data_IF_619284591826
#
_entry.id   IF_619284591826
#
_cell.length_a   1.000
_cell.length_b   1.000
_cell.length_c   1.000
_cell.angle_alpha   90.00
_cell.angle_beta   90.00
_cell.angle_gamma   90.00
#
_symmetry.space_group_name_H-M   'P 1'
#
loop_
_entity.id
_entity.type
_entity.pdbx_description
1 polymer ?
#
# COMPACT_ATOMS: atom_id res chain seq x y z
N UNK A 1 -25.91 -22.24 -6.28
CA UNK A 1 -24.73 -22.13 -5.22
C UNK A 1 -24.42 -20.86 -4.77
N UNK A 2 -25.16 -21.32 -3.33
CA UNK A 2 -25.06 -20.28 -2.48
C UNK A 2 -23.53 -20.14 -1.84
N UNK A 3 -23.31 -18.86 -1.99
CA UNK A 3 -21.66 -18.29 -1.51
C UNK A 3 -21.66 -18.69 0.09
N UNK A 4 -21.32 -19.29 1.06
CA UNK A 4 -21.26 -18.78 2.49
C UNK A 4 -21.14 -17.20 2.97
N UNK A 5 -22.50 -16.95 2.93
CA UNK A 5 -21.94 -15.35 4.08
C UNK A 5 -21.47 -15.57 4.89
N UNK A 6 -20.27 -15.37 5.49
CA UNK A 6 -19.29 -15.33 6.82
C UNK A 6 -20.05 -14.37 7.57
N UNK A 7 -20.70 -14.68 8.34
CA UNK A 7 -20.78 -14.14 9.61
C UNK A 7 -20.46 -12.67 9.33
N UNK A 8 -21.42 -11.90 10.16
CA UNK A 8 -20.45 -10.60 10.36
C UNK A 8 -19.87 -10.26 11.65
N UNK A 9 -18.45 -10.09 11.21
CA UNK A 9 -17.14 -10.24 11.78
C UNK A 9 -17.84 -9.01 12.72
N UNK A 10 -18.60 -8.84 14.04
CA UNK A 10 -18.95 -8.05 14.84
C UNK A 10 -17.45 -7.18 15.59
N UNK A 11 -16.47 -7.09 14.82
CA UNK A 11 -15.35 -6.36 14.78
C UNK A 11 -15.66 -5.19 14.93
N UNK A 12 -16.32 -4.65 16.26
CA UNK A 12 -16.42 -3.18 17.15
C UNK A 12 -15.57 -1.95 16.11
N UNK A 13 -15.85 -1.07 14.93
CA UNK A 13 -15.27 -0.09 14.73
C UNK A 13 -14.07 0.16 15.03
N UNK A 14 -13.44 0.43 16.29
CA UNK A 14 -12.14 0.74 16.66
C UNK A 14 -11.29 -0.50 16.84
N UNK A 15 -12.19 -2.16 16.61
CA UNK A 15 -10.92 -2.51 16.40
C UNK A 15 -10.66 -2.56 14.92
N UNK A 16 -11.22 -2.20 13.84
CA UNK A 16 -10.86 -2.14 12.98
C UNK A 16 -9.86 -1.16 12.30
N UNK A 17 -9.90 0.30 13.04
CA UNK A 17 -8.51 1.49 13.00
C UNK A 17 -7.44 0.48 13.46
N UNK A 18 -7.35 0.25 14.93
CA UNK A 18 -6.30 -0.42 15.50
C UNK A 18 -6.13 -1.81 15.33
N UNK A 19 -6.41 -2.02 13.96
CA UNK A 19 -5.80 -3.58 13.16
C UNK A 19 -5.51 -2.59 12.00
N UNK A 20 -6.06 -1.18 11.69
CA UNK A 20 -5.33 -0.70 9.94
C UNK A 20 -4.34 -0.12 10.66
N UNK A 21 -4.09 0.44 11.47
CA UNK A 21 -2.96 1.48 12.49
C UNK A 21 -2.21 0.14 12.55
N UNK A 22 -2.06 -1.01 13.07
CA UNK A 22 -1.14 -1.92 13.52
C UNK A 22 -0.53 -2.11 11.62
N UNK A 23 -1.00 -2.66 10.77
CA UNK A 23 -0.75 -2.77 9.38
C UNK A 23 -0.05 -1.90 8.77
N UNK A 24 -0.11 -0.22 9.28
CA UNK A 24 0.29 0.52 9.18
C UNK A 24 1.83 0.74 9.51
N UNK A 25 2.42 0.32 10.68
CA UNK A 25 2.99 0.51 11.66
C UNK A 25 4.08 -0.64 10.35
N UNK A 26 3.45 -2.09 10.35
CA UNK A 26 4.40 -3.30 9.96
C UNK A 26 4.87 -2.99 8.59
N UNK A 27 4.03 -2.40 7.89
CA UNK A 27 4.08 -2.26 6.74
C UNK A 27 5.74 -0.75 6.68
N UNK A 28 5.49 0.01 7.13
CA UNK A 28 6.33 0.73 7.46
C UNK A 28 7.59 0.29 7.99
N UNK A 29 7.72 -0.56 8.85
CA UNK A 29 8.18 -0.97 9.49
C UNK A 29 9.36 -2.24 8.63
N UNK A 30 8.29 -2.71 7.43
CA UNK A 30 8.58 -3.57 6.83
C UNK A 30 9.55 -2.96 5.73
N UNK A 31 9.67 -1.93 5.29
CA UNK A 31 10.21 -1.05 4.54
C UNK A 31 11.28 -0.26 4.76
N UNK A 32 11.32 -0.13 5.89
CA UNK A 32 12.24 0.26 7.06
C UNK A 32 13.23 -0.37 6.89
N UNK A 33 13.45 -1.44 7.91
CA UNK A 33 13.88 -2.66 7.66
C UNK A 33 14.63 -3.17 6.42
N UNK A 34 13.78 -2.66 5.12
CA UNK A 34 14.16 -3.16 3.87
C UNK A 34 14.76 -2.72 3.60
N UNK A 35 15.28 -1.08 3.54
CA UNK A 35 16.27 -0.59 3.29
C UNK A 35 17.67 -0.39 3.88
N UNK A 36 17.46 -0.38 5.23
CA UNK A 36 18.67 -0.79 5.91
C UNK A 36 19.40 -2.17 5.40
N UNK A 37 18.61 -3.24 5.53
CA UNK A 37 19.22 -4.78 4.89
C UNK A 37 19.85 -4.12 3.37
N UNK A 38 19.00 -3.33 2.48
CA UNK A 38 19.64 -2.78 1.14
C UNK A 38 20.72 -2.32 1.28
N UNK A 39 20.77 -0.99 2.43
CA UNK A 39 22.35 -0.22 2.12
C UNK A 39 23.53 -1.00 3.32
N UNK A 40 22.99 -2.11 4.07
CA UNK A 40 24.16 -2.90 4.51
C UNK A 40 24.78 -4.06 3.59
N UNK A 41 23.52 -4.89 2.49
CA UNK A 41 24.25 -5.54 1.57
C UNK A 41 25.21 -5.08 0.26
N UNK A 42 24.66 -3.48 0.10
CA UNK A 42 25.43 -2.79 -0.79
C UNK A 42 26.88 -2.61 -0.52
N UNK A 43 27.12 -2.08 0.61
CA UNK A 43 28.37 -1.66 1.23
C UNK A 43 29.24 -2.98 1.49
N UNK A 44 28.62 -3.89 2.31
CA UNK A 44 29.28 -5.05 2.45
C UNK A 44 29.85 -5.82 1.42
N UNK A 45 29.08 -5.78 0.31
CA UNK A 45 29.38 -6.63 -0.92
C UNK A 45 29.92 -5.54 -2.51
N UNK A 46 29.86 -4.62 -2.09
CA UNK A 46 30.17 -3.44 -3.14
C UNK A 46 29.14 -3.57 -4.54
N UNK A 47 28.21 -4.39 -3.99
CA UNK A 47 27.06 -5.00 -5.63
C UNK A 47 26.11 -3.82 -5.31
N UNK A 48 26.11 -3.47 -6.46
CA UNK A 48 24.77 -2.83 -7.38
C UNK A 48 23.70 -3.29 -7.04
N UNK A 49 22.58 -2.71 -6.65
CA UNK A 49 20.94 -3.69 -5.58
C UNK A 49 20.22 -2.96 -7.01
N UNK A 50 19.80 -4.09 -8.04
CA UNK A 50 19.56 -4.02 -9.00
C UNK A 50 17.74 -3.80 -8.64
N UNK A 51 16.73 -3.11 -9.55
CA UNK A 51 15.45 -2.79 -9.23
C UNK A 51 14.91 -3.29 -8.94
N UNK A 52 15.17 -4.80 -9.01
CA UNK A 52 13.98 -6.12 -8.48
C UNK A 52 13.87 -5.54 -7.02
N UNK A 53 14.75 -5.26 -6.14
CA UNK A 53 14.67 -5.38 -5.30
C UNK A 53 13.77 -4.03 -3.98
N UNK A 54 14.05 -2.92 -5.01
CA UNK A 54 13.21 -1.89 -4.93
C UNK A 54 11.52 -2.44 -5.15
N UNK A 55 11.03 -3.40 -6.26
CA UNK A 55 9.43 -4.09 -6.21
C UNK A 55 9.29 -4.52 -4.96
N UNK A 56 10.57 -5.57 -4.35
CA UNK A 56 10.19 -6.16 -3.20
C UNK A 56 9.86 -5.11 -1.93
N UNK A 57 10.04 -4.23 -2.11
CA UNK A 57 9.94 -2.89 -0.85
C UNK A 57 8.69 -2.48 -1.28
N UNK A 58 8.08 -2.09 -2.52
CA UNK A 58 6.79 -1.86 -3.17
C UNK A 58 5.13 -2.90 -2.25
N UNK A 59 5.96 -4.18 -1.87
CA UNK A 59 4.57 -5.35 -1.36
C UNK A 59 4.91 -4.45 0.43
N UNK A 60 5.61 -4.35 1.11
CA UNK A 60 5.60 -4.19 2.11
C UNK A 60 4.74 -2.54 2.62
N UNK A 61 5.08 -1.75 1.54
CA UNK A 61 4.44 -0.28 1.47
C UNK A 61 2.77 -0.86 0.75
N UNK A 62 2.67 -1.07 0.22
CA UNK A 62 1.12 -1.75 -0.38
C UNK A 62 0.05 -2.55 0.73
N UNK A 63 0.79 -2.88 1.83
CA UNK A 63 0.36 -3.89 2.99
C UNK A 63 0.08 -2.41 4.07
N UNK A 64 1.47 -1.36 4.00
CA UNK A 64 0.96 -0.52 4.81
C UNK A 64 -0.43 0.49 4.42
N UNK A 65 0.00 0.70 3.14
CA UNK A 65 -1.69 1.39 2.78
C UNK A 65 -2.68 0.82 2.61
N UNK A 66 -2.67 -0.61 2.68
CA UNK A 66 -4.35 -0.81 3.09
C UNK A 66 -4.34 -0.92 4.83
N UNK A 67 -3.61 -0.80 5.69
CA UNK A 67 -3.61 -0.40 6.89
C UNK A 67 -4.19 1.16 6.98
N UNK A 68 -3.61 2.00 6.34
CA UNK A 68 -4.05 3.44 6.26
C UNK A 68 -5.70 3.86 5.98
N UNK A 69 -5.83 2.82 4.89
CA UNK A 69 -7.03 3.53 4.24
C UNK A 69 -8.23 2.55 5.52
N UNK A 70 -7.87 1.80 6.07
CA UNK A 70 -8.56 0.99 7.32
C UNK A 70 -8.86 1.69 8.19
N UNK A 71 -7.70 2.71 8.58
CA UNK A 71 -7.83 3.94 9.44
C UNK A 71 -7.96 5.10 9.48
N UNK A 72 -8.33 5.52 8.15
CA UNK A 72 -8.76 6.35 7.64
C UNK A 72 -10.77 6.11 7.25
N UNK A 73 -11.01 5.05 6.52
CA UNK A 73 -12.54 4.64 6.50
C UNK A 73 -13.27 4.38 7.63
N UNK A 74 -12.20 3.27 8.31
CA UNK A 74 -13.04 2.38 9.93
C UNK A 74 -13.53 1.34 9.40
N UNK A 75 -13.17 0.85 7.87
CA UNK A 75 -13.69 -0.05 7.45
C UNK A 75 -12.72 -1.31 7.17
N UNK A 76 -12.99 -2.47 7.22
CA UNK A 76 -12.11 -3.52 6.80
C UNK A 76 -12.03 -3.69 5.23
N UNK A 77 -11.09 -3.87 4.81
CA UNK A 77 -10.25 -4.18 3.23
C UNK A 77 -10.98 -4.46 2.47
N UNK A 78 -11.63 -6.01 2.91
CA UNK A 78 -12.28 -6.68 2.30
C UNK A 78 -13.61 -6.30 1.99
N UNK A 79 -14.45 -5.33 3.08
CA UNK A 79 -15.58 -4.46 2.73
C UNK A 79 -15.11 -3.93 1.53
N UNK A 80 -14.47 -3.09 1.82
CA UNK A 80 -14.04 -1.92 0.92
C UNK A 80 -13.31 -2.54 -0.77
N UNK A 81 -13.00 -3.50 -1.14
CA UNK A 81 -12.97 -4.40 -2.19
C UNK A 81 -14.12 -4.94 -2.74
N UNK A 82 -14.97 -5.46 -1.62
CA UNK A 82 -16.00 -5.93 -2.09
C UNK A 82 -17.28 -4.38 -2.93
N UNK A 83 -17.18 -3.73 -2.51
CA UNK A 83 -17.60 -2.01 -3.00
C UNK A 83 -16.77 -1.14 -4.33
N UNK A 84 -16.04 -1.84 -4.15
CA UNK A 84 -14.74 -1.53 -5.69
C UNK A 84 -15.26 -2.39 -6.64
N UNK A 85 -16.09 -3.82 -6.50
CA UNK A 85 -16.27 -4.78 -7.47
C UNK A 85 -17.78 -4.49 -8.06
N UNK A 86 -18.78 -3.65 -6.94
CA UNK A 86 -19.74 -3.06 -7.52
C UNK A 86 -20.30 -2.17 -8.17
N UNK A 87 -19.32 -1.42 -8.45
CA UNK A 87 -19.22 -0.30 -9.20
C UNK A 87 -19.48 -0.68 -10.63
N UNK A 88 -20.11 0.12 -11.54
CA UNK A 88 -20.44 0.35 -12.92
C UNK A 88 -19.24 -0.07 -13.82
N UNK A 89 -18.57 -1.02 -14.65
CA UNK A 89 -17.75 -1.04 -15.33
C UNK A 89 -16.98 -0.08 -16.11
N UNK A 90 -17.92 1.19 -16.29
CA UNK A 90 -17.63 2.37 -16.77
C UNK A 90 -16.65 3.50 -15.98
N UNK A 91 -17.73 3.22 -14.75
CA UNK A 91 -17.25 4.14 -13.38
C UNK A 91 -15.90 3.74 -12.69
N UNK A 92 -15.71 2.58 -12.93
CA UNK A 92 -14.71 1.90 -12.27
C UNK A 92 -13.45 2.01 -13.41
N UNK A 93 -13.68 1.89 -14.56
CA UNK A 93 -12.83 2.68 -15.63
C UNK A 93 -11.97 4.06 -15.06
N UNK A 94 -12.93 5.39 -15.15
CA UNK A 94 -12.31 6.31 -14.82
C UNK A 94 -11.88 6.74 -13.44
N UNK A 95 -12.39 5.67 -12.41
CA UNK A 95 -12.07 5.92 -11.63
C UNK A 95 -10.44 4.89 -11.09
N UNK A 96 -10.26 4.23 -12.10
CA UNK A 96 -8.82 3.67 -12.04
C UNK A 96 -7.77 4.40 -13.16
N UNK A 97 -8.44 5.01 -13.83
CA UNK A 97 -7.41 6.11 -14.81
C UNK A 97 -7.30 7.37 -13.80
N UNK A 98 -7.84 7.51 -13.12
CA UNK A 98 -8.11 8.68 -11.90
C UNK A 98 -7.26 8.27 -11.09
N UNK A 99 -6.97 6.97 -10.19
CA UNK A 99 -5.77 6.64 -9.11
C UNK A 99 -5.03 6.83 -9.66
N UNK A 100 -4.53 5.82 -10.86
CA UNK A 100 -3.31 5.55 -12.22
C UNK A 100 -2.68 7.66 -12.17
N UNK A 101 -3.54 8.00 -12.96
CA UNK A 101 -2.91 9.43 -12.73
C UNK A 101 -2.14 10.04 -11.59
N UNK A 102 -2.95 9.81 -10.31
CA UNK A 102 -2.31 10.31 -9.18
C UNK A 102 -1.38 9.77 -8.28
N UNK A 103 -1.26 8.45 -9.01
CA UNK A 103 0.12 7.45 -8.65
C UNK A 103 1.20 8.15 -9.33
N UNK A 104 1.27 8.17 -10.72
CA UNK A 104 2.04 8.81 -11.62
C UNK A 104 2.31 10.65 -10.94
N UNK A 105 1.36 11.08 -10.98
CA UNK A 105 1.81 12.28 -10.30
C UNK A 105 2.73 12.21 -9.39
N UNK A 106 2.34 11.21 -8.18
CA UNK A 106 3.31 11.16 -6.84
C UNK A 106 4.32 10.88 -7.24
N UNK A 107 4.87 9.75 -8.32
CA UNK A 107 6.10 9.12 -8.73
C UNK A 107 6.75 10.22 -9.30
N UNK A 108 6.29 11.05 -10.23
CA UNK A 108 7.13 12.38 -10.62
C UNK A 108 7.52 13.29 -9.77
N UNK A 109 6.70 13.72 -9.15
CA UNK A 109 6.87 14.67 -7.73
C UNK A 109 7.91 13.72 -6.98
N UNK A 110 8.21 12.84 -6.68
CA UNK A 110 9.18 12.09 -5.93
C UNK A 110 10.79 11.89 -6.69
N UNK A 111 10.40 11.75 -8.04
CA UNK A 111 11.85 11.95 -9.04
C UNK A 111 12.24 13.07 -9.15
N UNK A 112 11.48 14.35 -9.24
CA UNK A 112 11.43 15.77 -9.35
C UNK A 112 12.13 16.33 -8.16
N UNK A 113 11.93 15.43 -7.21
CA UNK A 113 12.25 16.14 -5.64
C UNK A 113 13.92 15.35 -5.32
N UNK A 114 13.44 13.96 -5.39
CA UNK A 114 15.02 13.65 -5.48
C UNK A 114 15.82 13.29 -6.48
N UNK A 115 16.18 13.50 -7.68
CA UNK A 115 16.84 13.79 -8.45
C UNK A 115 17.09 14.88 -9.33
N UNK A 116 16.30 15.76 -9.51
CA UNK A 116 16.45 17.34 -9.71
C UNK A 116 16.96 18.17 -9.18
N UNK A 117 16.66 18.03 -7.38
CA UNK A 117 16.96 18.92 -7.01
C UNK A 117 17.76 17.93 -5.86
N UNK A 118 18.60 17.68 -5.84
CA UNK A 118 19.49 16.88 -4.70
C UNK A 118 20.23 18.47 -4.13
N UNK A 119 19.88 18.05 -2.85
CA UNK A 119 20.36 19.08 -1.91
C UNK A 119 21.51 18.66 -1.04
#
# INVERSE_FOLDING_TARGET
MMIPVDPPETTSEKNVRMKGLLKLFIGAAGVAAGIVVMMYVAETYMMVLGHGWVAMLGVAGAYGLTGLMQLITGMPFSQMARRWDQIPSVQKFFLGLLIFAAAMGVLAWVIVTFFVNPY
#
